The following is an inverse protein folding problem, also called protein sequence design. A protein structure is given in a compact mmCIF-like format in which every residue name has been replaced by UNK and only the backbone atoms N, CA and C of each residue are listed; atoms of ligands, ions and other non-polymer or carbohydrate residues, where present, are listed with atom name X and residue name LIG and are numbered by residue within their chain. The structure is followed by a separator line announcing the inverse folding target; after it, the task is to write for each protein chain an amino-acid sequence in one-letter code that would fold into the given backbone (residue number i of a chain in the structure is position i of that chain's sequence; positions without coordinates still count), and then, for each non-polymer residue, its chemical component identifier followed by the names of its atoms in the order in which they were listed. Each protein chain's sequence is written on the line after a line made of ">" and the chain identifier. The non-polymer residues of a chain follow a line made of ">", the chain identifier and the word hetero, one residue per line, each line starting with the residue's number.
data_IF_637192105640
#
_entry.id   IF_637192105640
#
_cell.length_a   1.000
_cell.length_b   1.000
_cell.length_c   1.000
_cell.angle_alpha   90.00
_cell.angle_beta   90.00
_cell.angle_gamma   90.00
#
_symmetry.space_group_name_H-M   'P 1'
#
loop_
_entity.id
_entity.type
_entity.pdbx_description
1 polymer ?
#
# COMPACT_ATOMS: atom_id res chain seq x y z
N UNK A 1 3.29 23.23 17.48
CA UNK A 1 3.07 22.04 16.72
C UNK A 1 3.03 21.64 15.23
N UNK A 2 4.44 20.98 15.25
CA UNK A 2 4.57 20.70 13.70
C UNK A 2 3.29 19.65 13.20
N UNK A 3 2.53 20.00 12.97
CA UNK A 3 1.82 18.45 11.99
C UNK A 3 2.56 17.58 11.25
N UNK A 4 3.69 16.60 11.41
CA UNK A 4 4.27 16.01 10.59
C UNK A 4 3.71 15.03 10.06
N UNK A 5 3.12 15.31 8.13
CA UNK A 5 2.34 14.04 7.42
C UNK A 5 3.23 13.21 6.68
N UNK A 6 2.70 11.69 6.87
CA UNK A 6 3.01 10.95 6.02
C UNK A 6 2.44 11.78 4.42
N UNK A 7 3.36 12.06 3.99
CA UNK A 7 3.44 12.24 2.23
C UNK A 7 3.15 10.65 1.06
N UNK A 8 2.12 10.79 0.51
CA UNK A 8 2.16 9.63 -0.90
C UNK A 8 2.03 10.44 -1.97
N UNK A 9 2.72 9.95 -3.13
CA UNK A 9 2.65 10.58 -4.26
C UNK A 9 2.39 9.11 -5.16
N UNK A 10 1.57 9.02 -5.85
CA UNK A 10 1.03 7.99 -6.77
C UNK A 10 0.90 8.15 -7.95
N UNK A 11 1.65 7.16 -9.24
CA UNK A 11 1.69 7.60 -10.10
C UNK A 11 0.54 6.56 -10.60
N UNK A 12 -0.53 6.44 -10.71
CA UNK A 12 -1.53 5.79 -11.37
C UNK A 12 -1.70 5.48 -13.03
N UNK A 13 -1.78 4.11 -13.51
CA UNK A 13 -1.90 4.22 -14.84
C UNK A 13 -3.11 2.79 -15.12
N UNK A 14 -3.52 3.26 -15.48
CA UNK A 14 -5.25 2.54 -15.98
C UNK A 14 -5.37 1.76 -17.32
N UNK A 15 -5.50 0.15 -17.27
CA UNK A 15 -5.95 0.18 -18.53
C UNK A 15 -7.04 -0.78 -18.49
N UNK A 16 -8.25 -0.21 -19.58
CA UNK A 16 -9.77 -0.55 -19.70
C UNK A 16 -9.95 -1.58 -20.22
N UNK A 17 -8.91 -1.90 -21.44
CA UNK A 17 -9.10 -2.80 -22.17
C UNK A 17 -9.00 -4.33 -21.62
N UNK A 18 -7.46 -3.96 -20.77
CA UNK A 18 -6.93 -5.14 -20.44
C UNK A 18 -7.99 -5.74 -18.87
N UNK A 19 -8.45 -4.45 -18.26
CA UNK A 19 -8.88 -4.50 -17.04
C UNK A 19 -7.84 -4.68 -15.79
N UNK A 20 -6.73 -3.68 -16.14
CA UNK A 20 -5.64 -3.49 -15.07
C UNK A 20 -5.12 -2.21 -14.82
N UNK A 21 -4.42 -2.34 -13.73
CA UNK A 21 -4.09 -1.41 -13.24
C UNK A 21 -2.40 -1.17 -12.93
N UNK A 22 -1.51 -0.23 -12.75
CA UNK A 22 -0.38 -0.27 -12.32
C UNK A 22 0.04 0.84 -11.65
N UNK A 23 0.38 0.87 -10.50
CA UNK A 23 1.06 1.82 -9.80
C UNK A 23 2.31 2.12 -9.25
N UNK A 24 2.56 3.01 -9.34
CA UNK A 24 4.76 3.40 -8.57
C UNK A 24 4.44 4.66 -8.14
N UNK A 25 4.64 4.74 -6.59
CA UNK A 25 4.35 5.30 -5.96
C UNK A 25 5.61 5.67 -5.04
N UNK A 26 5.91 7.06 -4.23
CA UNK A 26 6.55 7.24 -3.22
C UNK A 26 6.09 7.62 -1.97
N UNK A 27 6.57 7.27 -0.70
CA UNK A 27 5.97 7.24 0.62
C UNK A 27 7.30 7.31 1.13
N UNK A 28 7.04 8.74 1.66
CA UNK A 28 7.52 9.41 3.42
C UNK A 28 6.59 8.96 4.04
N UNK A 29 6.65 8.24 5.27
CA UNK A 29 5.58 7.74 6.01
C UNK A 29 6.71 8.43 7.54
N UNK A 30 5.58 8.99 8.28
CA UNK A 30 5.85 9.69 9.59
C UNK A 30 5.42 8.31 10.82
N UNK A 31 6.70 8.55 11.40
CA UNK A 31 6.71 6.78 12.61
C UNK A 31 5.61 7.45 13.50
N UNK A 32 4.78 7.19 14.20
CA UNK A 32 4.28 7.60 15.54
C UNK A 32 4.77 6.91 16.88
N UNK A 33 5.53 5.75 16.72
CA UNK A 33 6.36 5.25 18.06
C UNK A 33 7.71 4.43 17.27
N UNK A 34 8.73 3.89 18.07
CA UNK A 34 10.01 3.04 17.88
C UNK A 34 9.26 1.92 17.00
N UNK A 35 10.24 1.69 16.13
CA UNK A 35 10.06 0.41 15.19
C UNK A 35 10.67 -0.05 14.47
N UNK A 36 10.86 -1.43 14.07
CA UNK A 36 11.88 -2.30 13.38
C UNK A 36 10.90 -2.50 12.07
N UNK A 37 9.75 -2.85 12.53
CA UNK A 37 8.87 -3.21 10.90
C UNK A 37 7.91 -2.34 10.95
N UNK A 38 7.68 -1.71 10.08
CA UNK A 38 6.03 -1.16 9.61
C UNK A 38 5.35 -1.86 9.00
N UNK A 39 3.76 -1.45 9.83
CA UNK A 39 2.67 -2.80 9.41
C UNK A 39 2.05 -1.85 8.12
N UNK A 40 1.35 -2.15 7.06
CA UNK A 40 0.21 -1.84 6.52
C UNK A 40 -1.08 -2.51 5.99
N UNK A 41 -2.16 -2.15 5.73
CA UNK A 41 -3.46 -2.77 5.25
C UNK A 41 -3.96 -2.60 3.95
N UNK A 42 -3.26 -3.68 2.85
CA UNK A 42 -3.50 -3.69 1.15
C UNK A 42 -5.08 -4.39 1.54
N UNK A 43 -5.49 -3.90 0.07
CA UNK A 43 -6.30 -5.21 -0.45
C UNK A 43 -5.58 -6.02 -1.29
N UNK A 44 -6.65 -7.37 -1.05
CA UNK A 44 -5.50 -8.70 -1.29
C UNK A 44 -5.24 -9.00 -2.18
N UNK A 45 -6.40 -8.02 -3.50
CA UNK A 45 -6.03 -8.37 -5.00
C UNK A 45 -4.34 -7.69 -5.13
N UNK A 46 -4.05 -6.55 -4.58
CA UNK A 46 -3.14 -5.72 -5.09
C UNK A 46 -1.83 -6.14 -4.48
N UNK A 47 -1.06 -6.34 -5.84
CA UNK A 47 0.31 -7.30 -5.86
C UNK A 47 1.20 -6.72 -5.98
N UNK A 48 2.15 -6.55 -4.77
CA UNK A 48 3.14 -5.35 -5.11
C UNK A 48 4.99 -5.98 -5.67
N UNK A 49 5.10 -5.88 -7.27
CA UNK A 49 5.86 -6.10 -7.79
C UNK A 49 7.67 -5.74 -7.57
N UNK A 50 7.36 -4.68 -6.37
CA UNK A 50 8.76 -4.40 -6.48
C UNK A 50 8.46 -3.88 -4.95
N UNK A 51 9.25 -3.50 -4.09
CA UNK A 51 9.37 -2.35 -2.54
C UNK A 51 10.82 -2.22 -2.61
N UNK A 52 10.93 -0.82 -2.17
CA UNK A 52 12.62 -0.36 -2.37
C UNK A 52 12.50 1.24 -1.22
N UNK A 53 13.51 1.35 -0.68
CA UNK A 53 13.84 2.28 0.01
C UNK A 53 15.40 1.89 0.84
N UNK A 54 15.64 3.32 1.26
CA UNK A 54 17.26 2.95 1.91
C UNK A 54 17.43 1.92 3.06
N UNK A 55 16.52 2.62 3.85
CA UNK A 55 15.73 1.89 5.03
C UNK A 55 15.52 0.55 5.20
N UNK A 56 15.16 -0.08 4.01
CA UNK A 56 14.16 -1.15 3.82
C UNK A 56 14.87 -2.57 3.92
N UNK A 57 14.92 -3.55 4.60
CA UNK A 57 15.42 -4.51 4.61
C UNK A 57 15.14 -6.14 3.93
N UNK A 58 13.46 -5.90 3.89
CA UNK A 58 12.87 -7.07 3.09
C UNK A 58 11.25 -6.71 3.77
N UNK A 59 10.29 -7.30 2.16
CA UNK A 59 9.11 -6.85 3.18
C UNK A 59 8.00 -8.33 3.00
N UNK A 60 7.29 -8.31 3.38
CA UNK A 60 6.17 -9.48 2.92
C UNK A 60 4.76 -9.20 3.35
N UNK A 61 3.99 -9.67 2.35
CA UNK A 61 2.23 -9.81 2.62
C UNK A 61 1.81 -10.93 2.95
N UNK A 62 1.23 -10.71 4.15
CA UNK A 62 0.42 -12.02 4.72
C UNK A 62 -1.05 -11.80 5.31
N UNK A 63 -1.94 -12.72 5.43
CA UNK A 63 -3.02 -12.96 5.88
C UNK A 63 -3.43 -12.62 6.60
N UNK A 64 -3.66 -11.04 7.63
CA UNK A 64 -4.05 -10.69 8.56
C UNK A 64 -5.01 -11.41 9.85
N UNK A 65 -5.31 -11.26 10.83
CA UNK A 65 -6.44 -12.22 11.55
C UNK A 65 -7.77 -11.05 11.31
N UNK A 66 -8.84 -11.63 10.86
CA UNK A 66 -9.73 -10.95 10.38
C UNK A 66 -10.71 -10.31 11.85
N UNK A 67 -10.25 -9.04 12.18
CA UNK A 67 -10.63 -8.54 13.52
C UNK A 67 -11.89 -7.84 13.35
N UNK A 68 -12.39 -7.15 11.80
CA UNK A 68 -13.53 -6.49 11.33
C UNK A 68 -13.78 -7.13 10.02
N UNK A 69 -15.31 -6.77 9.53
CA UNK A 69 -15.76 -7.06 8.61
C UNK A 69 -14.85 -6.89 6.93
N UNK A 70 -14.83 -5.52 7.13
CA UNK A 70 -13.86 -5.23 5.84
C UNK A 70 -12.35 -5.83 5.99
N UNK A 71 -11.98 -6.33 6.99
CA UNK A 71 -10.81 -7.34 6.69
C UNK A 71 -10.76 -9.16 5.95
N UNK A 72 -11.73 -9.15 5.24
CA UNK A 72 -12.24 -9.91 4.52
C UNK A 72 -10.59 -10.24 3.17
N UNK A 73 -11.51 -8.71 2.41
CA UNK A 73 -9.61 -8.09 1.88
C UNK A 73 -9.14 -7.64 2.01
N UNK A 74 -8.83 -7.80 3.21
CA UNK A 74 -7.43 -7.02 3.62
C UNK A 74 -6.01 -7.94 3.82
N UNK A 75 -5.11 -8.09 3.19
CA UNK A 75 -3.78 -8.17 3.55
C UNK A 75 -3.10 -7.23 4.24
N UNK A 76 -2.04 -8.12 5.01
CA UNK A 76 -1.01 -6.75 6.05
C UNK A 76 0.30 -7.29 5.26
N UNK A 77 1.02 -5.88 4.76
CA UNK A 77 2.18 -5.90 4.61
C UNK A 77 3.22 -5.07 5.57
N UNK A 78 4.23 -6.09 5.73
CA UNK A 78 5.09 -5.79 7.00
C UNK A 78 6.46 -5.29 5.92
N UNK A 79 6.29 -4.41 6.66
CA UNK A 79 8.00 -4.08 6.04
C UNK A 79 9.06 -4.33 6.99
N UNK A 80 9.96 -4.52 6.91
CA UNK A 80 11.10 -4.93 7.72
C UNK A 80 12.27 -4.03 7.34
N UNK A 81 12.86 -3.52 8.66
CA UNK A 81 13.94 -1.83 8.39
C UNK A 81 15.10 -2.45 8.48
N UNK A 82 16.20 -1.66 8.19
CA UNK A 82 17.70 -2.12 7.92
C UNK A 82 17.91 -2.03 9.67
N UNK A 83 17.83 -0.68 9.75
CA UNK A 83 17.65 -0.37 10.83
C UNK A 83 16.61 0.17 12.00
N UNK A 84 16.34 0.23 13.26
CA UNK A 84 15.02 0.61 13.81
C UNK A 84 14.96 2.38 13.85
N UNK A 85 13.83 2.83 13.65
CA UNK A 85 13.34 3.88 13.78
C UNK A 85 12.66 4.15 15.23
N UNK A 86 12.70 6.08 15.27
CA UNK A 86 12.04 6.04 16.63
C UNK A 86 10.97 6.94 16.50
N UNK A 87 10.14 7.27 17.24
CA UNK A 87 9.16 8.06 16.79
C UNK A 87 9.61 10.05 16.73
N UNK A 88 8.75 9.70 15.44
CA UNK A 88 9.00 10.95 14.29
C UNK A 88 9.86 10.90 14.09
N UNK A 89 10.66 9.88 13.41
CA UNK A 89 11.33 9.90 12.18
C UNK A 89 10.28 9.41 10.78
N UNK A 90 11.03 9.88 9.98
CA UNK A 90 10.81 9.58 8.45
C UNK A 90 11.16 8.08 7.91
N UNK A 91 10.38 7.52 7.62
CA UNK A 91 10.66 6.59 6.29
C UNK A 91 10.17 6.61 4.90
N UNK A 92 11.29 6.87 4.17
CA UNK A 92 11.07 7.21 2.48
C UNK A 92 11.22 5.62 2.01
N UNK A 93 9.94 5.39 1.01
CA UNK A 93 10.38 4.22 0.00
C UNK A 93 9.40 4.54 -1.23
N UNK A 94 9.63 3.54 -2.25
CA UNK A 94 9.07 3.50 -3.60
C UNK A 94 8.54 2.23 -3.42
N UNK A 95 7.01 2.02 -3.95
CA UNK A 95 6.22 0.91 -4.08
C UNK A 95 6.17 0.75 -5.46
N UNK A 96 5.97 -0.55 -6.20
CA UNK A 96 5.59 -0.69 -7.90
C UNK A 96 4.25 -1.52 -7.47
N UNK A 97 3.19 -1.44 -7.69
CA UNK A 97 2.08 -2.61 -7.15
C UNK A 97 1.15 -2.71 -8.84
N UNK A 98 0.62 -3.62 -8.90
CA UNK A 98 -0.49 -4.26 -10.05
C UNK A 98 -1.54 -4.84 -9.29
N UNK A 99 -2.51 -4.58 -9.65
CA UNK A 99 -4.03 -4.68 -9.84
C UNK A 99 -4.87 -5.45 -10.57
N UNK A 100 -5.94 -5.88 -10.87
CA UNK A 100 -7.58 -6.06 -11.32
C UNK A 100 -8.34 -4.99 -11.26
N UNK A 101 -8.45 -4.25 -12.17
CA UNK A 101 -9.86 -3.49 -12.52
C UNK A 101 -10.82 -4.27 -12.18
N UNK A 102 -11.64 -3.81 -11.15
CA UNK A 102 -13.06 -5.00 -10.83
C UNK A 102 -13.69 -4.30 -11.85
N UNK A 103 -14.92 -5.96 -12.26
CA UNK A 103 -15.86 -5.71 -12.99
C UNK A 103 -17.23 -5.88 -12.11
N UNK A 104 -17.62 -5.07 -11.44
CA UNK A 104 -18.98 -5.05 -10.70
C UNK A 104 -19.06 -6.33 -9.78
N UNK A 105 -18.69 -6.57 -8.63
CA UNK A 105 -19.33 -7.54 -7.46
C UNK A 105 -19.33 -6.71 -6.11
N UNK A 106 -20.15 -5.65 -5.91
CA UNK A 106 -20.39 -4.88 -4.40
C UNK A 106 -19.46 -4.36 -3.69
N UNK A 107 -17.94 -5.00 -3.44
CA UNK A 107 -16.97 -4.71 -2.80
C UNK A 107 -15.37 -4.65 -3.73
N UNK A 108 -15.41 -3.82 -4.59
CA UNK A 108 -14.03 -4.04 -4.85
C UNK A 108 -13.49 -2.51 -4.95
N UNK A 109 -12.25 -2.50 -4.67
CA UNK A 109 -11.85 -1.05 -4.39
C UNK A 109 -10.90 0.45 -5.43
N UNK A 110 -11.17 -0.37 -6.72
CA UNK A 110 -10.46 -0.14 -7.99
C UNK A 110 -11.71 -0.42 -9.60
N UNK A 111 -12.99 0.85 -9.46
CA UNK A 111 -13.89 0.79 -10.42
C UNK A 111 -13.77 1.08 -11.88
N UNK A 112 -14.30 0.07 -12.43
CA UNK A 112 -15.01 0.99 -13.59
C UNK A 112 -15.89 0.69 -14.02
N UNK A 113 -16.79 2.31 -14.35
CA UNK A 113 -18.20 2.40 -14.63
C UNK A 113 -18.44 2.63 -16.28
N UNK A 114 -18.96 2.21 -16.56
CA UNK A 114 -19.32 3.22 -17.96
C UNK A 114 -19.15 4.64 -18.40
N UNK A 115 -19.15 5.19 -17.27
CA UNK A 115 -19.25 6.76 -17.34
C UNK A 115 -17.67 6.98 -16.46
N UNK A 116 -16.93 6.59 -15.05
CA UNK A 116 -16.11 6.85 -14.84
C UNK A 116 -14.87 6.23 -14.51
N UNK A 117 -13.93 5.89 -13.74
CA UNK A 117 -13.00 5.30 -13.00
C UNK A 117 -12.73 6.04 -11.82
N UNK A 118 -13.38 5.03 -11.07
CA UNK A 118 -13.11 5.61 -9.23
C UNK A 118 -11.87 4.21 -8.69
#
# INVERSE_FOLDING_TARGET
>A
MSSEHTFLQLNVKLDPLTGKLSVTGNIDFHVNCDASTLEFWLHRDLKITELSGANIDSYVCENGEVTMPWMTEAVVLKIKLKHPVSQDDRVSFSINYSGCLGIITEWETNRLTPEWVE
#
